data_IF_535321430162
#
_entry.id   IF_535321430162
#
_cell.length_a   1.000
_cell.length_b   1.000
_cell.length_c   1.000
_cell.angle_alpha   90.00
_cell.angle_beta   90.00
_cell.angle_gamma   90.00
#
_symmetry.space_group_name_H-M   'P 1'
#
loop_
_entity.id
_entity.type
_entity.pdbx_description
1 polymer ?
#
# COMPACT_ATOMS: atom_id res chain seq x y z
N UNK A 1 -12.65 3.23 -11.54
CA UNK A 1 -10.90 3.49 -11.27
C UNK A 1 -10.88 4.94 -11.68
N UNK A 2 -9.81 5.44 -10.48
CA UNK A 2 -9.60 6.72 -10.87
C UNK A 2 -8.88 6.84 -12.15
N UNK A 3 -9.13 8.06 -12.83
CA UNK A 3 -8.42 8.91 -14.17
C UNK A 3 -7.17 9.11 -13.95
N UNK A 4 -6.72 9.72 -13.08
CA UNK A 4 -5.38 9.97 -12.60
C UNK A 4 -4.84 9.49 -11.43
N UNK A 5 -3.23 9.74 -10.89
CA UNK A 5 -2.80 9.47 -9.56
C UNK A 5 -2.00 10.94 -9.19
N UNK A 6 -1.95 11.04 -8.00
CA UNK A 6 -1.30 12.36 -7.04
C UNK A 6 0.01 11.58 -7.33
N UNK A 7 0.94 12.44 -6.49
CA UNK A 7 2.05 12.24 -5.41
C UNK A 7 1.44 11.39 -4.10
N UNK A 8 0.55 11.72 -4.07
CA UNK A 8 -0.10 11.17 -2.30
C UNK A 8 -0.39 10.15 -2.64
N UNK A 9 -1.51 9.95 -4.30
CA UNK A 9 -1.80 8.67 -4.49
C UNK A 9 -0.52 7.42 -4.52
N UNK A 10 0.66 7.99 -5.09
CA UNK A 10 1.59 7.01 -5.30
C UNK A 10 2.77 6.75 -4.16
N UNK A 11 2.22 7.58 -3.04
CA UNK A 11 3.24 7.55 -1.68
C UNK A 11 1.92 6.23 -0.83
N UNK A 12 0.75 6.59 -0.93
CA UNK A 12 -0.26 5.33 -0.64
C UNK A 12 0.08 4.10 -1.25
N UNK A 13 -0.36 4.07 -2.39
CA UNK A 13 0.56 2.45 -3.35
C UNK A 13 1.32 1.96 -3.00
N UNK A 14 2.74 2.53 -2.66
CA UNK A 14 4.27 2.30 -2.61
C UNK A 14 4.60 2.02 -1.33
N UNK A 15 3.83 2.79 -0.43
CA UNK A 15 5.00 3.14 1.29
C UNK A 15 6.18 4.18 0.50
N UNK A 16 6.25 4.36 -0.04
CA UNK A 16 7.27 5.32 -0.55
C UNK A 16 6.96 6.89 -0.03
N UNK A 17 7.99 7.61 0.71
CA UNK A 17 7.74 9.19 0.91
C UNK A 17 7.27 9.56 -0.50
N UNK A 18 6.62 11.06 -0.17
CA UNK A 18 6.53 11.96 -1.38
C UNK A 18 7.73 12.67 -2.15
N UNK A 19 8.68 12.19 -0.92
CA UNK A 19 10.42 12.41 -1.22
C UNK A 19 10.81 11.55 -2.06
N UNK A 20 10.85 10.26 -1.99
CA UNK A 20 11.56 9.23 -2.51
C UNK A 20 10.80 9.14 -4.14
N UNK A 21 9.53 9.29 -3.91
CA UNK A 21 8.09 9.42 -5.52
C UNK A 21 9.09 11.08 -5.96
N UNK A 22 9.14 12.18 -5.96
CA UNK A 22 10.08 13.04 -6.34
C UNK A 22 11.48 12.76 -7.20
N UNK A 23 11.98 12.04 -6.09
CA UNK A 23 13.41 11.44 -6.54
C UNK A 23 13.54 10.66 -7.68
N UNK A 24 12.32 9.62 -7.86
CA UNK A 24 12.39 8.73 -9.09
C UNK A 24 11.60 9.34 -9.74
N UNK A 25 11.08 10.43 -10.26
CA UNK A 25 10.55 11.16 -11.21
C UNK A 25 11.91 12.04 -11.96
N UNK A 26 12.66 12.87 -10.38
CA UNK A 26 14.09 13.65 -11.46
C UNK A 26 15.25 12.25 -12.06
N UNK A 27 14.81 11.07 -11.37
CA UNK A 27 15.88 10.08 -12.43
C UNK A 27 15.36 9.60 -13.13
N UNK A 28 13.70 9.51 -13.43
CA UNK A 28 13.28 9.30 -14.96
C UNK A 28 12.79 7.77 -14.80
N UNK A 29 12.51 7.23 -13.93
CA UNK A 29 11.83 5.94 -13.38
C UNK A 29 10.40 6.33 -13.35
N UNK A 30 9.77 7.30 -12.97
CA UNK A 30 8.51 7.69 -12.71
C UNK A 30 8.13 8.73 -13.79
N UNK A 31 7.21 8.52 -14.93
CA UNK A 31 6.60 9.69 -16.05
C UNK A 31 5.46 9.98 -15.42
N UNK A 32 5.45 11.51 -15.72
CA UNK A 32 3.87 11.86 -15.43
C UNK A 32 3.72 13.51 -16.06
N UNK A 33 3.13 14.28 -16.26
CA UNK A 33 3.08 15.74 -16.32
C UNK A 33 2.71 16.77 -15.38
N UNK A 34 3.07 17.55 -15.34
CA UNK A 34 2.69 18.86 -14.31
C UNK A 34 1.70 19.31 -14.97
N UNK A 35 0.51 19.29 -14.52
CA UNK A 35 -0.95 20.52 -14.64
C UNK A 35 -1.11 21.10 -13.55
N UNK A 36 -1.31 22.23 -13.84
CA UNK A 36 -1.17 23.60 -12.49
C UNK A 36 -0.01 23.21 -11.35
N UNK A 37 0.95 22.88 -11.66
CA UNK A 37 2.21 23.25 -10.68
C UNK A 37 2.15 21.64 -9.78
N UNK A 38 1.50 20.85 -10.21
CA UNK A 38 1.07 19.76 -9.25
C UNK A 38 1.25 18.37 -10.55
N UNK A 39 2.02 17.29 -9.92
CA UNK A 39 2.33 16.32 -10.76
C UNK A 39 1.02 15.47 -10.79
N UNK A 40 0.52 15.09 -12.17
CA UNK A 40 -0.63 13.88 -12.23
C UNK A 40 0.27 13.07 -13.06
N UNK A 41 0.01 11.51 -12.52
CA UNK A 41 0.25 10.40 -13.31
C UNK A 41 -1.08 9.70 -14.18
N UNK A 42 -0.57 9.07 -15.02
CA UNK A 42 -1.93 8.26 -15.97
C UNK A 42 -1.78 6.90 -15.40
N UNK A 43 -2.82 5.81 -15.06
CA UNK A 43 -2.95 4.52 -14.62
C UNK A 43 -1.94 3.89 -15.17
N UNK A 44 -1.62 3.99 -16.59
CA UNK A 44 -0.44 2.91 -17.38
C UNK A 44 0.66 3.45 -16.83
N UNK A 45 1.05 4.86 -16.56
CA UNK A 45 2.34 5.32 -15.57
C UNK A 45 2.76 5.10 -14.89
N UNK A 46 1.75 4.92 -13.79
CA UNK A 46 1.64 3.95 -12.43
C UNK A 46 2.00 2.81 -12.62
N UNK A 47 1.29 2.01 -13.50
CA UNK A 47 1.57 0.75 -14.12
C UNK A 47 3.25 0.39 -14.32
N UNK A 48 3.56 1.12 -15.12
CA UNK A 48 4.93 0.46 -15.81
C UNK A 48 6.06 1.29 -14.06
N UNK A 49 5.81 2.20 -13.66
CA UNK A 49 6.69 2.93 -12.27
C UNK A 49 6.98 1.57 -11.38
N UNK A 50 5.66 0.51 -11.22
CA UNK A 50 5.49 -0.32 -10.40
C UNK A 50 5.82 -1.45 -10.55
N UNK A 51 6.03 -1.70 -12.01
CA UNK A 51 6.70 -3.06 -12.93
C UNK A 51 8.29 -2.40 -12.53
N UNK A 52 8.85 -1.54 -12.71
CA UNK A 52 10.03 -1.03 -12.78
C UNK A 52 11.18 -1.87 -12.22
N UNK A 53 12.16 -2.27 -12.37
CA UNK A 53 13.24 -3.30 -11.66
C UNK A 53 13.90 -2.21 -10.46
N UNK A 54 14.32 -0.95 -11.05
CA UNK A 54 14.83 0.08 -10.10
C UNK A 54 14.10 0.44 -8.94
N UNK A 55 12.74 0.17 -9.08
CA UNK A 55 12.43 0.63 -7.84
C UNK A 55 11.19 -0.55 -6.88
N UNK A 56 11.46 -1.74 -7.61
CA UNK A 56 10.47 -2.72 -7.24
C UNK A 56 11.15 -3.03 -5.43
N UNK A 57 12.37 -3.34 -5.74
CA UNK A 57 13.54 -3.41 -4.04
C UNK A 57 13.18 -2.58 -3.19
N UNK A 58 12.69 -1.16 -3.38
CA UNK A 58 12.21 0.04 -2.48
C UNK A 58 11.00 -0.34 -1.97
N UNK A 59 10.19 -0.60 -3.01
CA UNK A 59 8.89 -0.96 -2.63
C UNK A 59 8.61 -1.85 -1.88
N UNK A 60 9.17 -3.38 -1.94
CA UNK A 60 9.13 -4.30 -1.03
C UNK A 60 9.47 -4.20 -0.35
N UNK A 61 10.87 -3.61 -0.19
CA UNK A 61 11.48 -3.30 1.41
C UNK A 61 10.72 -2.76 2.41
N UNK A 62 9.69 -1.36 1.82
CA UNK A 62 8.74 -0.63 2.65
C UNK A 62 7.20 -1.65 2.78
N UNK A 63 7.39 -2.60 1.97
CA UNK A 63 5.69 -3.56 2.32
C UNK A 63 6.04 -4.15 3.67
N UNK A 64 7.89 -5.43 3.78
CA UNK A 64 8.44 -5.80 4.55
C UNK A 64 8.22 -5.22 5.31
N UNK A 65 9.19 -3.84 5.83
CA UNK A 65 9.18 -3.35 7.09
C UNK A 65 7.38 -2.86 7.96
N UNK A 66 6.50 -3.13 7.40
CA UNK A 66 5.24 -3.70 7.91
C UNK A 66 5.78 -4.58 9.08
N UNK A 67 6.29 -5.76 8.59
CA UNK A 67 6.26 -6.84 9.45
C UNK A 67 7.38 -6.56 10.23
N UNK A 68 9.11 -6.34 10.36
CA UNK A 68 9.75 -5.77 11.03
C UNK A 68 9.29 -5.24 11.89
N UNK A 69 8.60 -4.31 11.26
CA UNK A 69 8.43 -2.98 12.92
C UNK A 69 7.58 -3.50 13.58
N UNK A 70 6.41 -4.60 13.55
CA UNK A 70 5.81 -5.24 14.38
C UNK A 70 6.57 -6.18 15.75
N UNK A 71 7.95 -6.94 14.50
CA UNK A 71 8.45 -7.57 15.25
C UNK A 71 9.48 -7.01 16.69
N UNK A 72 10.13 -5.87 15.90
CA UNK A 72 11.08 -5.16 16.46
C UNK A 72 10.75 -4.51 17.61
N UNK A 73 9.13 -3.73 17.28
CA UNK A 73 8.39 -3.10 18.76
C UNK A 73 8.05 -3.71 19.99
N UNK A 74 8.97 -3.50 20.42
CA UNK A 74 8.57 -3.83 22.07
C UNK A 74 7.02 -3.60 22.69
N UNK A 75 6.13 -4.05 22.70
CA UNK A 75 4.82 -3.47 23.06
C UNK A 75 4.98 -2.45 24.39
N UNK A 76 5.11 -1.52 24.55
CA UNK A 76 5.48 -0.54 25.95
C UNK A 76 3.93 -0.37 26.46
N UNK A 77 2.66 0.05 25.77
CA UNK A 77 1.74 1.12 25.87
C UNK A 77 0.31 0.27 24.96
N UNK A 78 0.01 -0.44 24.64
CA UNK A 78 -1.14 -1.10 24.24
C UNK A 78 -0.78 -2.08 23.18
N UNK A 79 -2.13 -3.03 22.81
CA UNK A 79 -1.88 -4.29 21.95
C UNK A 79 -1.66 -3.96 20.62
N UNK A 80 -0.90 -4.48 19.83
CA UNK A 80 -0.76 -4.96 18.75
C UNK A 80 -1.15 -6.02 17.86
N UNK A 81 -1.50 -6.29 16.76
CA UNK A 81 -1.98 -6.81 15.94
C UNK A 81 -1.20 -7.08 14.40
N UNK A 82 -0.46 -7.77 13.58
CA UNK A 82 -0.30 -7.79 12.51
C UNK A 82 -0.85 -9.10 11.75
N UNK A 83 -1.43 -9.23 10.56
CA UNK A 83 -1.85 -10.31 9.80
C UNK A 83 -1.44 -10.22 8.67
N UNK A 84 -0.92 -11.79 8.23
CA UNK A 84 -0.55 -11.83 6.66
C UNK A 84 -1.56 -12.67 6.57
N UNK A 85 -2.21 -12.40 4.94
CA UNK A 85 -3.18 -13.39 4.06
C UNK A 85 -2.44 -13.54 3.08
N UNK A 86 -2.13 -14.93 2.39
CA UNK A 86 -2.31 -15.02 1.45
C UNK A 86 -3.86 -15.44 0.90
N UNK A 87 -4.44 -14.50 -0.85
CA UNK A 87 -5.36 -15.09 -1.35
C UNK A 87 -5.07 -15.47 -2.99
N UNK A 88 -6.26 -16.69 -2.74
CA UNK A 88 -5.75 -16.88 -4.13
C UNK A 88 -6.76 -16.25 -5.41
N UNK A 89 -6.53 -16.41 -6.45
CA UNK A 89 -7.01 -15.46 -7.65
C UNK A 89 -8.04 -14.92 -7.69
N UNK A 90 -9.59 -15.54 -7.40
CA UNK A 90 -10.43 -15.20 -7.62
C UNK A 90 -11.01 -13.57 -7.04
N UNK A 91 -10.71 -13.55 -5.54
CA UNK A 91 -10.79 -12.57 -4.66
C UNK A 91 -9.64 -11.72 -4.40
N UNK A 92 -8.06 -12.21 -5.06
CA UNK A 92 -7.30 -11.27 -4.49
C UNK A 92 -7.45 -9.95 -4.94
N UNK A 93 -8.18 -9.58 -6.46
CA UNK A 93 -7.90 -8.26 -6.75
C UNK A 93 -9.11 -7.32 -6.15
N UNK A 94 -10.29 -8.02 -5.44
CA UNK A 94 -11.14 -7.50 -5.07
C UNK A 94 -10.52 -7.14 -3.35
N UNK A 95 -9.88 -8.53 -3.29
CA UNK A 95 -9.62 -8.41 -1.40
C UNK A 95 -8.82 -6.89 -1.27
N UNK A 96 -7.67 -6.71 -2.27
CA UNK A 96 -6.59 -5.80 -2.14
C UNK A 96 -7.27 -4.10 -2.78
N UNK A 97 -8.22 -4.30 -3.64
CA UNK A 97 -8.93 -2.97 -3.88
C UNK A 97 -9.91 -2.67 -2.29
N UNK A 98 -10.40 -3.92 -1.54
CA UNK A 98 -11.46 -3.56 -0.44
C UNK A 98 -10.56 -3.02 0.91
N UNK A 99 -9.36 -3.30 0.94
CA UNK A 99 -8.51 -3.07 2.41
C UNK A 99 -8.00 -1.56 1.76
N UNK A 100 -7.55 -1.72 0.50
CA UNK A 100 -7.30 -0.21 0.56
C UNK A 100 -7.99 1.05 0.32
N UNK A 101 -8.71 0.71 -0.04
CA UNK A 101 -10.24 1.66 -0.39
C UNK A 101 -10.40 1.94 1.42
N UNK A 102 -10.72 0.79 2.55
CA UNK A 102 -11.32 1.20 3.64
C UNK A 102 -10.03 1.90 4.28
N UNK A 103 -9.06 1.47 4.32
CA UNK A 103 -7.67 2.29 4.87
C UNK A 103 -7.53 3.14 4.75
N UNK A 104 -7.47 3.79 2.58
CA UNK A 104 -7.15 5.15 2.41
C UNK A 104 -8.49 5.84 3.42
N UNK A 105 -9.30 5.44 3.70
CA UNK A 105 -10.19 6.39 4.82
C UNK A 105 -10.17 6.50 5.56
N UNK A 106 -9.57 5.75 7.21
CA UNK A 106 -9.43 5.31 8.31
C UNK A 106 -8.20 5.80 8.39
N UNK A 107 -7.42 5.97 7.49
CA UNK A 107 -5.77 6.28 7.83
C UNK A 107 -5.17 7.48 8.66
N UNK A 108 -6.07 8.50 8.67
CA UNK A 108 -6.25 10.01 9.19
C UNK A 108 -5.86 9.24 10.99
N UNK A 109 -6.96 8.84 11.73
CA UNK A 109 -7.46 8.22 12.91
C UNK A 109 -7.06 7.34 13.21
N UNK A 110 -6.36 6.43 12.96
CA UNK A 110 -5.99 4.72 12.86
C UNK A 110 -4.51 4.56 12.55
N UNK A 111 -3.54 3.82 13.38
CA UNK A 111 -2.16 3.34 13.54
C UNK A 111 -2.06 2.29 12.43
N UNK A 112 -3.42 2.00 12.09
CA UNK A 112 -3.43 0.96 10.66
C UNK A 112 -2.35 1.51 8.83
N UNK A 113 -1.94 0.13 9.43
CA UNK A 113 -0.84 -0.29 7.81
C UNK A 113 -1.26 -1.00 7.10
N UNK A 114 -1.01 -0.95 5.61
CA UNK A 114 -0.97 -2.27 4.46
C UNK A 114 -0.30 -2.12 3.63
N UNK A 115 -0.30 -3.09 3.32
CA UNK A 115 0.68 -3.36 2.29
C UNK A 115 -0.20 -4.82 1.42
N UNK A 116 -0.13 -4.66 -0.27
CA UNK A 116 -0.66 -6.17 -0.69
C UNK A 116 0.43 -5.94 -2.09
N UNK A 117 0.58 -7.30 -2.40
CA UNK A 117 1.97 -7.83 -3.11
C UNK A 117 1.29 -8.69 -3.79
N UNK A 118 1.71 -9.29 -5.34
CA UNK A 118 1.45 -10.53 -5.78
C UNK A 118 1.89 -11.58 -5.62
N UNK A 119 1.47 -12.45 -5.20
CA UNK A 119 2.02 -13.72 -5.33
C UNK A 119 1.29 -15.12 -6.43
N UNK A 120 2.13 -14.84 -7.60
CA UNK A 120 1.66 -15.94 -9.20
C UNK A 120 0.41 -15.22 -9.19
N UNK A 121 -1.07 -16.19 -9.19
CA UNK A 121 -2.23 -15.71 -9.21
C UNK A 121 -3.41 -15.20 -8.15
N UNK A 122 -2.12 -15.34 -6.84
CA UNK A 122 -2.80 -14.75 -5.77
C UNK A 122 -2.91 -13.27 -5.33
N UNK A 123 -2.66 -12.62 -3.87
CA UNK A 123 -1.97 -11.63 -3.10
C UNK A 123 -1.73 -11.73 -1.63
N UNK A 124 -0.55 -11.62 -1.54
CA UNK A 124 -0.21 -11.46 -0.07
C UNK A 124 -0.80 -9.95 0.39
N UNK A 125 -1.77 -9.73 1.45
CA UNK A 125 -2.08 -9.11 2.23
C UNK A 125 -1.31 -9.18 3.43
N UNK A 126 -0.45 -7.42 3.62
CA UNK A 126 -0.03 -7.26 5.04
C UNK A 126 -0.99 -6.20 5.50
N UNK A 127 -1.26 -6.51 6.89
CA UNK A 127 -2.43 -5.50 8.60
C UNK A 127 -1.50 -5.09 9.56
N UNK A 128 -1.44 -4.48 9.65
CA UNK A 128 -1.15 -4.07 11.07
C UNK A 128 -1.47 -2.99 11.93
N UNK A 129 -1.39 -2.80 12.83
CA UNK A 129 -2.33 -1.86 13.54
C UNK A 129 -2.70 -2.67 14.95
N UNK A 130 -3.96 -1.58 15.56
CA UNK A 130 -4.90 -2.03 16.72
C UNK A 130 -5.90 -3.44 16.47
N UNK A 131 -5.45 -4.08 17.68
CA UNK A 131 -6.74 -5.70 17.26
C UNK A 131 -7.65 -5.36 17.04
N UNK A 132 -8.17 -3.99 17.59
CA UNK A 132 -9.87 -3.59 17.63
C UNK A 132 -10.11 -3.59 15.78
N UNK A 133 -8.82 -2.68 15.22
CA UNK A 133 -9.10 -2.14 13.48
C UNK A 133 -8.97 -3.28 12.80
N UNK A 134 -7.69 -4.07 12.88
CA UNK A 134 -7.37 -5.32 12.24
C UNK A 134 -8.64 -5.83 12.01
N UNK A 135 -9.12 -6.54 13.38
CA UNK A 135 -10.32 -7.44 13.43
C UNK A 135 -11.53 -7.08 12.58
N UNK A 136 -11.73 -5.53 12.96
CA UNK A 136 -12.81 -4.75 12.07
C UNK A 136 -12.67 -5.13 10.81
N UNK A 137 -11.77 -4.99 10.24
CA UNK A 137 -11.15 -4.79 8.91
C UNK A 137 -11.24 -6.25 8.00
N UNK A 138 -10.90 -7.15 8.77
CA UNK A 138 -10.96 -8.82 8.84
C UNK A 138 -12.60 -9.54 8.56
N UNK A 139 -13.33 -8.43 9.76
CA UNK A 139 -14.40 -9.13 9.82
C UNK A 139 -15.98 -8.36 8.88
N UNK A 140 -15.29 -7.20 8.24
CA UNK A 140 -15.96 -6.77 7.23
C UNK A 140 -15.96 -7.03 5.88
N UNK A 141 -14.38 -7.78 5.85
CA UNK A 141 -13.69 -8.51 4.34
C UNK A 141 -14.80 -9.93 4.24
N UNK A 142 -14.67 -10.72 5.18
CA UNK A 142 -15.10 -12.23 5.41
C UNK A 142 -16.98 -12.27 5.32
N UNK A 143 -17.79 -11.27 5.95
CA UNK A 143 -18.98 -10.89 6.20
C UNK A 143 -19.75 -10.25 5.57
N UNK A 144 -18.88 -10.11 3.85
CA UNK A 144 -19.89 -9.64 2.94
C UNK A 144 -20.93 -10.65 2.22
#
# INVERSE_FOLDING_TARGET
MKDSFSINDLALITGLSTRTIRTYIAAGFLSGEKNNGAWVFMPEQVHAFLQNKAVQPAIKAKKNAIVYDFMGTKPYNHDKMCTILDLNDKEALSASVFFCERISKYAPETELHFASDPLGPGVRLILSGSPKDVMSLLNQFYNQ
#
